data_IF_458162620654
#
_entry.id   IF_458162620654
#
_cell.length_a   1.000
_cell.length_b   1.000
_cell.length_c   1.000
_cell.angle_alpha   90.00
_cell.angle_beta   90.00
_cell.angle_gamma   90.00
#
_symmetry.space_group_name_H-M   'P 1'
#
loop_
_entity.id
_entity.type
_entity.pdbx_description
1 polymer ?
#
# COMPACT_ATOMS: atom_id res chain seq x y z
N UNK A 1 2.58 -8.05 -19.96
CA UNK A 1 3.65 -7.20 -20.34
C UNK A 1 5.09 -8.22 -20.65
N UNK A 2 4.92 -9.66 -20.98
CA UNK A 2 5.76 -10.23 -21.78
C UNK A 2 6.88 -9.72 -21.89
N UNK A 3 6.81 -9.14 -23.44
CA UNK A 3 7.53 -8.42 -23.95
C UNK A 3 8.88 -7.38 -23.38
N UNK A 4 8.28 -6.96 -22.50
CA UNK A 4 9.20 -5.86 -21.55
C UNK A 4 10.55 -6.37 -21.26
N UNK A 5 10.42 -8.00 -20.47
CA UNK A 5 11.11 -8.54 -20.07
C UNK A 5 12.61 -8.88 -20.99
N UNK A 6 12.31 -9.04 -21.92
CA UNK A 6 13.03 -9.65 -23.51
C UNK A 6 14.10 -8.29 -23.89
N UNK A 7 13.05 -6.84 -23.47
CA UNK A 7 13.68 -6.13 -23.91
C UNK A 7 14.47 -5.24 -22.88
N UNK A 8 14.30 -5.93 -21.86
CA UNK A 8 15.54 -5.01 -20.02
C UNK A 8 16.91 -5.42 -20.89
N UNK A 9 17.88 -4.32 -20.85
CA UNK A 9 19.44 -4.18 -20.61
C UNK A 9 19.66 -3.77 -19.05
N UNK A 10 20.54 -3.75 -18.93
CA UNK A 10 21.23 -3.81 -17.34
C UNK A 10 22.21 -2.07 -17.89
N UNK A 11 22.04 -1.23 -16.74
CA UNK A 11 22.61 -0.10 -17.22
C UNK A 11 22.83 0.58 -15.77
N UNK A 12 23.67 0.90 -15.50
CA UNK A 12 24.32 1.69 -14.13
C UNK A 12 23.37 3.32 -14.03
N UNK A 13 21.79 3.16 -13.92
CA UNK A 13 21.32 3.88 -13.81
C UNK A 13 20.73 3.68 -12.35
N UNK A 14 20.24 5.01 -11.86
CA UNK A 14 19.34 5.53 -10.88
C UNK A 14 18.16 6.12 -11.15
N UNK A 15 17.23 5.75 -10.88
CA UNK A 15 15.36 6.28 -11.23
C UNK A 15 15.02 6.29 -9.67
N UNK A 16 14.64 7.66 -9.26
CA UNK A 16 13.93 8.22 -8.09
C UNK A 16 12.38 8.41 -8.34
N UNK A 17 11.35 7.39 -7.92
CA UNK A 17 10.04 7.99 -7.84
C UNK A 17 9.29 8.21 -6.59
N UNK A 18 9.26 9.73 -6.75
CA UNK A 18 8.90 10.25 -5.59
C UNK A 18 7.22 10.54 -5.55
N UNK A 19 6.26 10.24 -4.47
CA UNK A 19 4.75 10.12 -4.24
C UNK A 19 4.61 10.65 -3.66
N UNK A 20 4.06 11.82 -3.85
CA UNK A 20 3.03 12.62 -3.26
C UNK A 20 1.48 11.99 -3.03
N UNK A 21 1.25 11.22 -1.53
CA UNK A 21 0.49 10.23 -1.64
C UNK A 21 -0.74 11.71 -1.73
N UNK A 22 -1.77 11.18 -2.41
CA UNK A 22 -3.20 11.76 -2.41
C UNK A 22 -3.36 12.97 -3.58
N UNK A 23 -1.79 13.26 -4.29
CA UNK A 23 -1.64 14.54 -4.77
C UNK A 23 -2.45 15.37 -5.46
N UNK A 24 -3.26 14.52 -6.70
CA UNK A 24 -3.96 15.45 -7.12
C UNK A 24 -5.48 15.78 -6.53
N UNK A 25 -5.86 17.16 -6.90
CA UNK A 25 -7.00 17.45 -6.01
C UNK A 25 -7.80 18.26 -7.19
N UNK A 26 -9.00 19.21 -6.64
CA UNK A 26 -9.75 19.77 -7.51
C UNK A 26 -9.53 21.31 -7.17
N UNK A 27 -9.92 22.18 -8.16
CA UNK A 27 -10.21 23.68 -6.96
C UNK A 27 -11.21 23.84 -5.97
N UNK A 28 -10.76 24.48 -5.17
CA UNK A 28 -11.98 24.86 -4.04
C UNK A 28 -11.40 26.04 -3.64
N UNK A 29 -10.23 26.37 -3.14
CA UNK A 29 -10.04 27.97 -2.29
C UNK A 29 -9.10 28.48 -4.01
N UNK A 30 -10.15 29.88 -4.11
CA UNK A 30 -9.96 30.44 -5.14
C UNK A 30 -9.44 29.67 -6.55
N UNK A 31 -10.95 28.80 -6.57
CA UNK A 31 -10.61 28.39 -7.78
C UNK A 31 -9.09 27.55 -8.38
N UNK A 32 -8.71 27.28 -7.42
CA UNK A 32 -6.91 26.72 -7.71
C UNK A 32 -7.38 25.28 -6.44
N UNK A 33 -6.46 24.45 -7.60
CA UNK A 33 -6.25 22.95 -6.49
C UNK A 33 -4.97 23.43 -5.65
N UNK A 34 -4.58 22.76 -4.35
CA UNK A 34 -3.52 23.25 -3.61
C UNK A 34 -2.30 23.02 -4.40
N UNK A 35 -2.21 22.08 -5.22
CA UNK A 35 -0.77 22.40 -6.14
C UNK A 35 -0.89 23.26 -7.04
N UNK A 36 -2.00 23.53 -7.74
CA UNK A 36 -1.76 25.22 -8.24
C UNK A 36 -1.38 26.45 -6.86
N UNK A 37 -1.99 26.45 -5.76
CA UNK A 37 -2.19 27.60 -4.78
C UNK A 37 -0.61 27.28 -4.35
N UNK A 38 0.13 26.33 -4.32
CA UNK A 38 1.52 26.38 -3.73
C UNK A 38 2.45 27.25 -4.05
N UNK A 39 3.48 27.44 -3.77
CA UNK A 39 4.84 28.61 -3.84
C UNK A 39 5.98 27.51 -4.30
N UNK A 40 5.86 27.11 -5.60
CA UNK A 40 6.71 25.60 -5.68
C UNK A 40 7.74 26.53 -6.78
N UNK A 41 8.61 27.04 -6.79
CA UNK A 41 9.74 27.56 -7.32
C UNK A 41 10.48 26.57 -8.03
N UNK A 42 11.19 25.28 -7.61
CA UNK A 42 11.52 24.29 -7.42
C UNK A 42 11.29 23.29 -8.73
N UNK A 43 10.12 23.11 -8.23
CA UNK A 43 9.22 21.94 -9.20
C UNK A 43 8.23 22.99 -10.37
N UNK A 44 8.04 24.26 -10.41
CA UNK A 44 7.93 25.04 -11.38
C UNK A 44 9.23 25.19 -12.26
N UNK A 45 10.25 25.61 -11.69
CA UNK A 45 11.60 25.40 -12.68
C UNK A 45 11.78 24.08 -13.14
N UNK A 46 11.44 22.72 -12.43
CA UNK A 46 11.81 21.41 -13.13
C UNK A 46 10.26 21.20 -14.41
N UNK A 47 9.78 21.41 -14.05
CA UNK A 47 8.27 21.18 -14.65
C UNK A 47 8.69 21.68 -15.93
N UNK A 48 9.27 22.94 -16.38
CA UNK A 48 9.94 23.51 -17.60
C UNK A 48 10.85 22.40 -18.64
N UNK A 49 11.68 21.71 -17.47
CA UNK A 49 12.47 20.90 -18.08
C UNK A 49 12.29 19.31 -18.02
N UNK A 50 10.88 19.00 -17.93
CA UNK A 50 10.53 17.76 -17.65
C UNK A 50 9.66 17.57 -18.64
N UNK A 51 8.82 16.06 -18.61
CA UNK A 51 7.87 15.18 -19.52
C UNK A 51 6.31 15.50 -18.53
N UNK A 52 5.97 16.43 -18.72
CA UNK A 52 4.46 16.10 -17.49
C UNK A 52 3.02 15.20 -18.46
N UNK A 53 2.86 14.94 -17.69
CA UNK A 53 1.16 14.68 -18.17
C UNK A 53 0.13 14.05 -16.95
N UNK A 54 -0.64 12.95 -17.08
CA UNK A 54 -1.52 12.58 -15.93
C UNK A 54 -1.78 10.92 -16.05
N UNK A 55 -1.92 10.59 -14.93
CA UNK A 55 -1.91 9.30 -14.93
C UNK A 55 -3.20 8.49 -14.45
N UNK A 56 -3.64 8.06 -14.86
CA UNK A 56 -5.20 6.46 -14.35
C UNK A 56 -4.63 5.57 -12.96
N UNK A 57 -4.95 5.49 -12.16
CA UNK A 57 -4.75 4.85 -11.07
C UNK A 57 -4.78 3.34 -11.22
N UNK A 58 -6.08 3.19 -11.51
CA UNK A 58 -6.87 1.88 -12.14
C UNK A 58 -7.58 1.98 -13.16
N UNK A 59 -8.80 2.65 -13.29
CA UNK A 59 -9.53 2.64 -14.64
C UNK A 59 -9.78 4.05 -14.67
N UNK A 60 -10.97 4.28 -15.77
CA UNK A 60 -11.65 5.60 -16.27
C UNK A 60 -13.11 5.55 -15.00
N UNK A 61 -13.21 6.51 -13.94
CA UNK A 61 -14.30 6.43 -13.57
C UNK A 61 -14.08 5.29 -11.39
N UNK A 62 -13.04 4.85 -12.03
CA UNK A 62 -12.65 4.08 -10.55
C UNK A 62 -12.08 5.13 -9.87
N UNK A 63 -12.41 5.26 -8.74
CA UNK A 63 -11.52 5.37 -7.32
C UNK A 63 -10.53 4.07 -6.72
N UNK A 64 -9.77 4.82 -6.65
CA UNK A 64 -8.60 3.88 -6.06
C UNK A 64 -8.75 3.57 -4.79
N UNK A 65 -8.09 2.58 -4.22
CA UNK A 65 -7.61 2.33 -2.32
C UNK A 65 -6.02 2.37 -2.61
N UNK A 66 -5.44 3.07 -1.47
CA UNK A 66 -3.80 2.63 -1.79
C UNK A 66 -3.24 1.73 -2.39
N UNK A 67 -3.73 0.33 -1.88
CA UNK A 67 -2.90 -0.64 -2.54
C UNK A 67 -3.39 -0.71 -4.38
N UNK A 68 -4.12 -0.90 -4.64
CA UNK A 68 -4.21 -0.83 -5.80
C UNK A 68 -3.68 0.64 -6.95
N UNK A 69 -3.55 1.78 -6.20
CA UNK A 69 -2.85 2.52 -6.87
C UNK A 69 -1.24 2.56 -6.45
N UNK A 70 -0.68 1.89 -5.80
CA UNK A 70 0.80 1.74 -5.82
C UNK A 70 1.17 0.95 -6.34
N UNK A 71 0.20 -0.70 -6.57
CA UNK A 71 0.60 -1.22 -7.42
C UNK A 71 0.63 -1.00 -9.00
N UNK A 72 -0.49 -0.13 -9.20
CA UNK A 72 -0.30 0.52 -11.16
C UNK A 72 1.10 1.51 -10.80
N UNK A 73 1.71 2.67 -9.90
CA UNK A 73 2.41 3.18 -10.06
C UNK A 73 3.81 2.09 -10.30
N UNK A 74 3.81 1.11 -9.28
CA UNK A 74 5.05 -0.09 -9.52
C UNK A 74 5.14 -0.75 -10.48
N UNK A 75 3.96 -0.18 -11.93
CA UNK A 75 3.89 -1.19 -13.17
C UNK A 75 3.47 -2.50 -12.92
N UNK A 76 2.08 -2.58 -11.80
CA UNK A 76 1.79 -3.77 -11.81
C UNK A 76 0.30 -3.33 -11.87
N UNK A 77 -0.66 -4.41 -12.90
CA UNK A 77 -1.58 -4.23 -13.40
C UNK A 77 -2.56 -4.25 -12.22
N UNK A 78 -3.74 -3.02 -11.78
CA UNK A 78 -4.24 -3.46 -10.37
C UNK A 78 -5.82 -4.39 -10.92
N UNK A 79 -5.83 -3.93 -11.83
CA UNK A 79 -7.19 -5.11 -12.62
C UNK A 79 -7.09 -6.45 -12.54
N UNK A 80 -5.54 -7.11 -12.40
CA UNK A 80 -4.94 -8.25 -12.58
C UNK A 80 -4.62 -8.93 -11.35
N UNK A 81 -4.55 -7.90 -10.89
CA UNK A 81 -3.94 -8.61 -9.23
C UNK A 81 -4.76 -8.08 -8.00
N UNK A 82 -5.36 -9.58 -7.87
CA UNK A 82 -6.45 -9.46 -6.20
C UNK A 82 -5.64 -10.05 -4.77
N UNK A 83 -5.27 -8.64 -4.33
CA UNK A 83 -4.60 -8.88 -3.03
C UNK A 83 -5.95 -9.36 -2.38
N UNK A 84 -5.59 -10.01 -1.41
CA UNK A 84 -6.29 -10.79 -0.69
C UNK A 84 -6.60 -9.92 0.67
N UNK A 85 -7.66 -9.95 1.58
CA UNK A 85 -8.20 -8.94 2.62
C UNK A 85 -7.55 -8.82 3.76
N UNK A 86 -7.11 -10.62 4.29
CA UNK A 86 -6.29 -10.63 5.27
C UNK A 86 -4.40 -10.10 4.88
N UNK A 87 -4.18 -10.14 3.64
CA UNK A 87 -2.94 -9.38 3.28
C UNK A 87 -3.03 -8.01 3.51
N UNK A 88 -4.02 -7.54 3.16
CA UNK A 88 -4.26 -5.24 3.04
C UNK A 88 -4.20 -5.48 4.64
N UNK A 89 -4.71 -5.87 5.61
CA UNK A 89 -5.16 -5.54 7.27
C UNK A 89 -3.93 -5.73 7.61
N UNK A 90 -2.78 -6.91 7.13
CA UNK A 90 -1.49 -7.61 7.73
C UNK A 90 -0.48 -6.54 7.26
N UNK A 91 -0.69 -5.89 6.04
CA UNK A 91 0.52 -4.36 5.51
C UNK A 91 0.29 -3.30 6.28
N UNK A 92 -1.41 -3.17 6.56
CA UNK A 92 -2.06 -1.84 7.51
C UNK A 92 -1.24 -1.41 8.64
N UNK A 93 -1.01 -3.14 9.28
CA UNK A 93 -0.85 -2.72 10.69
C UNK A 93 0.32 -3.02 11.20
N UNK A 94 1.73 -3.01 9.87
CA UNK A 94 2.97 -3.04 9.37
C UNK A 94 3.68 -4.82 9.58
N UNK A 95 2.56 -5.99 9.59
CA UNK A 95 3.03 -7.15 9.20
C UNK A 95 3.66 -7.59 8.09
N UNK A 96 5.03 -8.07 8.00
CA UNK A 96 6.14 -8.51 6.67
C UNK A 96 5.51 -9.38 6.56
N UNK A 97 4.69 -9.82 5.14
CA UNK A 97 4.32 -11.15 5.03
C UNK A 97 5.31 -12.14 4.50
N UNK A 98 5.22 -13.57 4.49
CA UNK A 98 6.18 -14.36 3.77
C UNK A 98 4.85 -15.40 2.75
N UNK A 99 6.01 -15.82 1.76
CA UNK A 99 5.56 -16.84 1.06
C UNK A 99 4.58 -18.19 1.99
N UNK A 100 5.19 -17.99 3.48
CA UNK A 100 4.95 -18.97 4.23
C UNK A 100 3.69 -18.74 5.08
N UNK A 101 2.84 -17.20 5.44
CA UNK A 101 1.89 -17.18 5.66
C UNK A 101 0.58 -16.98 5.58
N UNK A 102 -0.49 -17.31 6.14
CA UNK A 102 -1.80 -17.37 5.80
C UNK A 102 -2.34 -16.13 6.47
N UNK A 103 -2.83 -14.37 5.82
CA UNK A 103 -2.85 -13.53 6.74
C UNK A 103 -4.28 -13.92 6.89
N UNK A 104 -5.15 -13.15 8.01
CA UNK A 104 -6.64 -13.58 8.33
C UNK A 104 -6.81 -12.16 9.12
N UNK A 105 -8.24 -11.36 8.49
CA UNK A 105 -8.13 -10.59 9.43
C UNK A 105 -9.10 -10.95 10.32
N UNK A 106 -8.73 -10.66 11.50
CA UNK A 106 -9.73 -10.69 13.21
C UNK A 106 -10.72 -9.69 13.65
N UNK A 107 -11.82 -10.10 13.89
CA UNK A 107 -12.54 -8.77 14.64
C UNK A 107 -13.05 -9.67 16.05
N UNK A 108 -12.85 -9.21 17.05
CA UNK A 108 -13.33 -9.31 18.33
C UNK A 108 -14.94 -8.89 18.21
N UNK A 109 -15.23 -9.95 18.75
CA UNK A 109 -16.89 -10.16 18.70
C UNK A 109 -17.65 -11.00 20.18
N UNK A 110 -18.55 -10.46 20.47
CA UNK A 110 -19.40 -10.35 21.87
C UNK A 110 -20.13 -11.50 21.49
N UNK A 111 -20.21 -13.04 22.17
CA UNK A 111 -21.24 -14.12 22.16
C UNK A 111 -21.69 -14.42 23.42
N UNK A 112 -22.97 -15.06 23.05
CA UNK A 112 -23.66 -15.42 24.49
C UNK A 112 -23.91 -17.17 24.22
N UNK A 113 -23.82 -18.17 25.24
CA UNK A 113 -23.45 -19.30 24.82
C UNK A 113 -25.33 -20.17 25.39
N UNK A 114 -26.08 -20.28 24.28
CA UNK A 114 -26.86 -20.99 24.17
C UNK A 114 -27.20 -22.20 24.11
N UNK A 115 -27.37 -23.38 25.26
CA UNK A 115 -27.21 -24.52 25.44
C UNK A 115 -25.84 -24.78 25.00
N UNK A 116 -24.74 -24.22 25.36
CA UNK A 116 -23.60 -24.76 25.24
C UNK A 116 -22.87 -24.24 23.80
N UNK A 117 -23.73 -23.59 22.86
CA UNK A 117 -23.63 -23.19 21.84
C UNK A 117 -23.46 -21.36 21.58
N UNK A 118 -22.18 -21.33 21.06
CA UNK A 118 -22.08 -19.31 21.15
C UNK A 118 -22.78 -18.95 20.13
N UNK A 119 -23.58 -18.03 20.15
CA UNK A 119 -24.15 -17.18 19.68
C UNK A 119 -23.91 -16.03 19.46
N UNK A 120 -23.53 -15.20 18.21
CA UNK A 120 -23.04 -14.03 17.95
C UNK A 120 -24.02 -12.98 18.39
N UNK A 121 -23.78 -11.66 19.89
CA UNK A 121 -24.92 -10.69 19.76
C UNK A 121 -24.43 -9.53 19.46
N UNK A 122 -22.83 -9.09 19.03
CA UNK A 122 -22.29 -8.04 18.68
C UNK A 122 -21.17 -8.69 17.61
N UNK A 123 -20.88 -8.38 16.48
CA UNK A 123 -19.83 -8.94 15.44
C UNK A 123 -18.61 -8.11 15.70
N UNK A 124 -18.87 -6.72 16.24
CA UNK A 124 -17.70 -5.68 16.54
C UNK A 124 -17.35 -5.73 18.15
N UNK A 125 -18.04 -6.39 18.92
CA UNK A 125 -18.04 -6.05 20.85
C UNK A 125 -18.24 -4.49 20.97
N UNK A 126 -19.27 -4.20 20.57
CA UNK A 126 -19.51 -2.91 20.96
C UNK A 126 -17.99 -1.67 20.43
N UNK A 127 -17.36 -2.19 19.51
CA UNK A 127 -16.33 -1.02 18.79
C UNK A 127 -15.37 -0.77 20.16
N UNK A 128 -14.77 -1.74 21.11
CA UNK A 128 -13.82 -1.82 21.94
C UNK A 128 -13.09 -0.56 21.82
N UNK A 129 -12.58 0.08 22.92
CA UNK A 129 -11.39 1.30 22.43
C UNK A 129 -10.40 0.75 22.07
N UNK A 130 -9.48 1.17 21.38
CA UNK A 130 -7.99 0.44 20.84
C UNK A 130 -7.45 -0.26 21.95
N UNK A 131 -6.66 0.60 23.13
CA UNK A 131 -6.19 0.47 23.88
C UNK A 131 -6.98 -1.14 24.57
N UNK A 132 -7.71 -1.22 24.75
CA UNK A 132 -8.25 -2.66 25.30
C UNK A 132 -7.97 -3.46 24.65
N UNK A 133 -8.33 -3.39 22.97
CA UNK A 133 -7.84 -4.39 22.03
C UNK A 133 -6.66 -4.75 22.25
N UNK A 134 -5.68 -3.63 22.40
CA UNK A 134 -3.74 -3.98 22.67
C UNK A 134 -3.84 -4.89 23.72
N UNK A 135 -4.47 -4.68 24.92
CA UNK A 135 -4.61 -5.42 26.16
C UNK A 135 -4.98 -6.78 25.31
N UNK A 136 -5.97 -6.88 25.10
CA UNK A 136 -6.41 -8.48 24.52
C UNK A 136 -5.35 -9.03 23.99
N UNK A 137 -4.86 -8.14 22.80
CA UNK A 137 -3.69 -8.93 21.73
C UNK A 137 -2.59 -9.38 22.55
N UNK A 138 -2.04 -8.37 23.56
CA UNK A 138 -1.09 -8.65 24.22
C UNK A 138 -1.19 -10.40 25.20
N UNK A 139 -2.38 -10.10 25.49
CA UNK A 139 -2.69 -11.26 26.30
C UNK A 139 -2.55 -12.80 25.63
N UNK A 140 -3.06 -12.45 24.47
CA UNK A 140 -3.72 -13.58 23.02
C UNK A 140 -1.95 -13.87 22.88
N UNK A 141 -1.79 -13.09 22.35
CA UNK A 141 -0.33 -13.36 21.84
C UNK A 141 0.93 -14.26 22.93
N UNK A 142 0.73 -13.79 24.11
CA UNK A 142 1.44 -14.42 25.32
C UNK A 142 0.94 -15.94 25.33
N UNK A 143 -0.34 -15.89 25.39
CA UNK A 143 -0.79 -17.18 25.43
C UNK A 143 -1.07 -18.44 24.15
N UNK A 144 -0.86 -17.68 23.26
CA UNK A 144 -1.53 -18.53 21.93
C UNK A 144 0.05 -18.12 21.11
N UNK A 145 1.23 -18.73 21.04
CA UNK A 145 2.40 -18.36 20.20
C UNK A 145 2.34 -19.73 18.93
N UNK A 146 1.81 -20.74 19.26
CA UNK A 146 1.98 -22.03 18.44
C UNK A 146 0.94 -22.51 18.22
N UNK A 147 0.53 -23.29 17.09
CA UNK A 147 -0.72 -24.14 16.85
C UNK A 147 -0.23 -25.54 16.18
N UNK A 148 -0.22 -26.14 16.30
CA UNK A 148 0.15 -27.49 15.69
C UNK A 148 1.79 -26.89 15.28
N UNK A 149 2.08 -27.23 14.08
CA UNK A 149 3.21 -26.66 13.51
C UNK A 149 3.60 -25.16 12.70
N UNK A 150 2.04 -24.37 13.11
CA UNK A 150 1.82 -23.33 12.88
C UNK A 150 2.12 -22.05 13.99
N UNK A 151 3.23 -21.12 13.91
CA UNK A 151 3.35 -19.82 14.19
C UNK A 151 2.55 -18.96 14.34
N UNK A 152 1.62 -18.14 15.38
CA UNK A 152 1.14 -17.83 15.52
C UNK A 152 1.27 -16.46 15.55
N UNK A 153 0.95 -15.26 14.81
CA UNK A 153 1.43 -13.70 15.05
C UNK A 153 0.38 -13.03 15.09
N UNK A 154 0.21 -12.30 16.10
CA UNK A 154 -1.13 -11.60 16.58
C UNK A 154 -0.46 -9.86 16.85
N UNK A 155 -1.54 -9.28 15.85
CA UNK A 155 -1.32 -7.59 15.91
C UNK A 155 -2.92 -6.56 15.91
N UNK A 156 -2.66 -6.28 16.55
CA UNK A 156 -3.81 -4.92 16.95
C UNK A 156 -4.23 -4.12 15.79
N UNK A 157 -5.01 -3.98 15.18
CA UNK A 157 -5.59 -3.06 14.31
C UNK A 157 -6.23 -1.53 15.60
N UNK A 158 -7.36 -1.04 14.88
CA UNK A 158 -8.16 -0.33 14.99
C UNK A 158 -9.16 -0.50 15.56
N UNK A 159 -9.68 -0.03 16.83
CA UNK A 159 -11.00 -0.96 17.50
C UNK A 159 -10.75 -2.27 18.10
N UNK A 160 -12.15 -3.02 17.80
CA UNK A 160 -12.34 -4.30 17.33
C UNK A 160 -11.59 -4.86 16.20
N UNK A 161 -10.79 -4.57 15.75
CA UNK A 161 -10.36 -5.27 14.53
C UNK A 161 -8.75 -5.83 15.19
N UNK A 162 -8.41 -6.71 14.39
CA UNK A 162 -6.84 -7.62 14.71
C UNK A 162 -6.39 -8.11 13.14
N UNK A 163 -5.58 -8.36 13.29
CA UNK A 163 -4.63 -9.12 12.30
C UNK A 163 -4.27 -10.77 12.82
N UNK A 164 -4.44 -11.81 12.21
CA UNK A 164 -3.86 -13.10 12.90
C UNK A 164 -3.44 -13.65 11.89
N UNK A 165 -1.85 -14.35 11.60
CA UNK A 165 -0.61 -14.42 10.72
C UNK A 165 -0.16 -15.83 11.18
N UNK A 166 -1.04 -16.85 10.23
CA UNK A 166 -0.25 -18.51 10.51
C UNK A 166 0.60 -18.99 9.80
N UNK A 167 2.05 -18.59 9.85
CA UNK A 167 2.95 -18.74 9.67
C UNK A 167 3.69 -20.28 9.95
N UNK A 168 3.74 -20.69 8.39
CA UNK A 168 4.12 -21.83 8.31
C UNK A 168 5.99 -22.18 8.08
N UNK A 169 6.52 -23.45 8.21
CA UNK A 169 7.87 -23.41 7.81
C UNK A 169 7.63 -23.84 6.55
N UNK A 170 6.97 -24.12 5.41
CA UNK A 170 7.02 -24.23 4.27
C UNK A 170 5.72 -23.37 3.62
N UNK A 171 5.75 -23.11 1.82
CA UNK A 171 5.59 -22.16 1.35
C UNK A 171 3.83 -23.11 1.33
N UNK A 172 2.84 -21.61 1.41
CA UNK A 172 1.57 -21.85 1.85
C UNK A 172 1.03 -21.78 -0.04
N UNK A 173 0.31 -22.63 -0.35
CA UNK A 173 -0.34 -22.16 -1.54
C UNK A 173 -1.58 -21.55 -1.35
N UNK A 174 -2.29 -20.69 -2.30
CA UNK A 174 -3.69 -20.18 -3.01
C UNK A 174 -4.53 -21.13 -2.92
N UNK A 175 -5.06 -22.04 -2.11
CA UNK A 175 -5.77 -23.06 -2.03
C UNK A 175 -6.26 -22.64 -0.83
N UNK A 176 -5.77 -22.08 0.31
CA UNK A 176 -6.00 -21.89 1.57
C UNK A 176 -7.08 -20.68 1.65
N UNK A 177 -7.13 -20.16 0.40
CA UNK A 177 -7.89 -19.09 0.10
C UNK A 177 -9.65 -18.93 0.17
N UNK A 178 -9.45 -20.26 -0.66
CA UNK A 178 -10.93 -20.87 -0.46
C UNK A 178 -11.64 -21.42 0.84
N UNK A 179 -10.72 -21.49 2.18
CA UNK A 179 -11.62 -21.01 3.72
C UNK A 179 -12.43 -20.13 3.37
N UNK A 180 -13.77 -20.47 3.94
CA UNK A 180 -14.59 -19.85 3.98
C UNK A 180 -14.57 -18.58 6.06
N UNK A 181 -15.09 -17.78 5.57
CA UNK A 181 -15.33 -16.69 6.74
C UNK A 181 -15.42 -17.70 8.09
N UNK A 182 -15.11 -17.49 9.62
CA UNK A 182 -15.81 -17.70 10.38
C UNK A 182 -17.11 -17.13 11.13
N UNK A 183 -16.80 -15.25 10.79
CA UNK A 183 -18.14 -14.35 10.94
C UNK A 183 -19.43 -15.21 9.92
N UNK A 184 -20.09 -15.18 10.90
CA UNK A 184 -21.84 -15.58 10.31
C UNK A 184 -22.06 -14.87 9.14
N UNK A 185 -21.74 -13.11 9.34
CA UNK A 185 -21.81 -12.01 8.81
C UNK A 185 -23.55 -11.55 9.24
N UNK A 186 -23.85 -11.73 10.48
CA UNK A 186 -25.29 -11.64 10.90
C UNK A 186 -25.22 -12.05 12.56
N UNK A 187 -26.19 -11.28 13.51
CA UNK A 187 -26.20 -11.19 14.92
C UNK A 187 -27.32 -12.71 15.27
N UNK A 188 -27.32 -13.01 16.34
CA UNK A 188 -28.31 -14.46 16.42
C UNK A 188 -28.12 -15.59 15.44
N UNK A 189 -26.65 -15.69 15.02
CA UNK A 189 -26.16 -16.46 14.63
C UNK A 189 -24.57 -17.45 15.44
N UNK A 190 -24.51 -18.99 14.94
CA UNK A 190 -23.16 -19.16 15.60
C UNK A 190 -22.43 -18.93 14.84
N UNK A 191 -21.09 -18.67 15.04
CA UNK A 191 -20.20 -18.69 14.54
C UNK A 191 -19.45 -19.74 13.49
N UNK A 192 -19.55 -19.45 12.05
CA UNK A 192 -19.33 -20.75 11.01
C UNK A 192 -17.81 -21.29 11.34
N UNK A 193 -18.49 -23.07 11.30
CA UNK A 193 -16.70 -23.44 11.53
C UNK A 193 -16.27 -23.19 10.13
N UNK A 194 -14.44 -22.44 10.37
CA UNK A 194 -13.66 -23.07 8.83
C UNK A 194 -13.72 -24.28 8.52
N UNK A 195 -14.16 -24.01 7.00
CA UNK A 195 -13.58 -25.37 5.92
C UNK A 195 -12.85 -24.82 4.28
N UNK A 196 -12.14 -25.32 4.14
CA UNK A 196 -11.46 -25.04 2.75
C UNK A 196 -11.01 -26.69 2.26
N UNK A 197 -10.78 -26.72 0.62
CA UNK A 197 -11.00 -27.50 0.07
C UNK A 197 -9.39 -27.78 0.04
N UNK A 198 -8.82 -28.79 0.11
CA UNK A 198 -7.60 -29.56 -0.09
C UNK A 198 -6.88 -29.62 1.27
N UNK A 199 -5.60 -30.12 0.87
CA UNK A 199 -4.65 -30.89 2.10
C UNK A 199 -4.71 -29.68 3.05
N UNK A 200 -3.67 -28.30 2.42
CA UNK A 200 -2.97 -27.20 3.22
C UNK A 200 -4.85 -26.50 4.04
N UNK A 201 -5.04 -26.56 3.06
CA UNK A 201 -6.70 -25.69 3.17
C UNK A 201 -7.33 -26.48 4.75
N UNK A 202 -7.25 -27.77 4.75
CA UNK A 202 -7.90 -28.83 5.68
C UNK A 202 -7.15 -28.50 6.57
N UNK A 203 -5.83 -28.65 7.17
CA UNK A 203 -5.11 -27.94 8.25
C UNK A 203 -5.24 -26.72 8.68
N UNK A 204 -5.07 -25.53 7.46
CA UNK A 204 -4.88 -24.89 8.01
C UNK A 204 -6.72 -24.08 8.95
N UNK A 205 -7.84 -24.69 8.52
CA UNK A 205 -9.11 -24.59 8.75
C UNK A 205 -9.12 -25.55 10.11
N UNK A 206 -8.45 -26.21 10.40
CA UNK A 206 -8.35 -26.99 11.36
C UNK A 206 -7.71 -25.98 12.66
N UNK A 207 -6.46 -25.49 12.51
CA UNK A 207 -5.52 -24.61 13.31
C UNK A 207 -6.52 -23.36 13.13
N UNK A 208 -7.84 -22.95 12.38
CA UNK A 208 -8.15 -21.69 12.73
C UNK A 208 -9.80 -21.65 13.61
N UNK A 209 -10.04 -23.53 13.43
CA UNK A 209 -11.10 -23.66 14.78
C UNK A 209 -10.60 -23.68 15.82
N UNK A 210 -9.23 -24.41 16.07
CA UNK A 210 -8.35 -24.69 17.58
C UNK A 210 -7.89 -23.36 17.94
N UNK A 211 -7.41 -22.20 17.20
CA UNK A 211 -7.50 -20.56 17.36
C UNK A 211 -8.37 -19.98 18.13
N UNK A 212 -9.75 -20.09 17.79
CA UNK A 212 -10.66 -19.60 17.57
C UNK A 212 -11.37 -19.95 19.54
N UNK A 213 -11.25 -21.50 19.46
CA UNK A 213 -12.07 -22.16 20.59
C UNK A 213 -10.58 -21.75 21.89
N UNK A 214 -9.86 -21.55 21.71
CA UNK A 214 -8.56 -21.50 22.21
C UNK A 214 -8.80 -19.47 23.01
N UNK A 215 -9.11 -18.82 21.89
CA UNK A 215 -9.67 -17.22 21.81
C UNK A 215 -10.65 -17.88 22.84
N UNK A 216 -11.72 -18.17 22.38
CA UNK A 216 -13.04 -18.28 23.35
C UNK A 216 -12.82 -18.56 24.69
N UNK A 217 -11.97 -19.52 25.20
CA UNK A 217 -11.57 -20.11 26.55
C UNK A 217 -10.75 -18.87 27.23
N UNK A 218 -9.83 -17.98 26.55
CA UNK A 218 -9.02 -17.48 27.44
C UNK A 218 -9.97 -16.25 27.70
N UNK A 219 -10.34 -15.87 26.75
CA UNK A 219 -11.41 -14.46 27.10
C UNK A 219 -12.99 -14.68 27.86
N UNK A 220 -13.12 -16.11 27.97
CA UNK A 220 -14.77 -16.55 28.29
C UNK A 220 -15.34 -15.34 29.52
N UNK A 221 -14.14 -14.66 30.10
CA UNK A 221 -14.39 -14.06 31.32
C UNK A 221 -14.95 -12.23 30.99
N UNK A 222 -14.62 -11.61 29.42
CA UNK A 222 -14.41 -10.79 29.47
C UNK A 222 -15.97 -10.35 28.71
N UNK A 223 -16.11 -9.26 29.88
CA UNK A 223 -18.02 -8.95 29.45
C UNK A 223 -18.25 -8.56 27.91
N UNK A 224 -17.60 -8.16 27.26
CA UNK A 224 -17.60 -8.12 25.47
C UNK A 224 -16.04 -8.70 25.05
N UNK A 225 -15.84 -8.36 23.55
CA UNK A 225 -14.59 -9.20 23.06
C UNK A 225 -14.42 -10.55 23.12
N UNK A 226 -15.21 -11.37 23.64
CA UNK A 226 -14.95 -12.87 24.64
C UNK A 226 -15.16 -13.81 23.35
N UNK A 227 -14.86 -13.69 21.92
CA UNK A 227 -14.76 -14.24 20.81
C UNK A 227 -13.92 -13.38 19.97
N UNK A 228 -13.58 -14.61 19.21
CA UNK A 228 -13.16 -13.76 17.84
C UNK A 228 -13.29 -14.75 16.63
N UNK A 229 -13.63 -13.49 15.23
CA UNK A 229 -14.56 -13.92 14.26
C UNK A 229 -13.30 -13.55 12.87
N UNK A 230 -13.22 -14.81 12.41
CA UNK A 230 -12.09 -14.71 11.18
C UNK A 230 -12.62 -14.16 10.17
N UNK A 231 -12.01 -13.52 8.95
CA UNK A 231 -12.42 -13.04 7.79
C UNK A 231 -10.92 -13.13 6.96
N UNK A 232 -11.55 -13.34 5.78
CA UNK A 232 -10.29 -13.39 4.47
C UNK A 232 -9.19 -13.82 4.57
N UNK A 233 -8.90 -15.41 4.43
CA UNK A 233 -7.96 -15.93 3.98
C UNK A 233 -7.12 -16.10 3.32
N UNK A 234 -6.06 -15.53 3.15
CA UNK A 234 -5.30 -15.03 1.93
C UNK A 234 -3.55 -15.25 2.13
N UNK A 235 -2.88 -15.30 1.11
CA UNK A 235 -1.42 -15.59 0.88
C UNK A 235 -0.73 -14.17 0.44
N UNK A 236 0.34 -14.58 0.21
CA UNK A 236 1.12 -13.20 0.15
C UNK A 236 1.00 -13.68 -1.85
N UNK A 237 0.43 -12.87 -2.72
CA UNK A 237 -0.20 -13.28 -3.90
C UNK A 237 1.02 -13.30 -4.89
N UNK A 238 1.29 -14.33 -5.33
CA UNK A 238 1.79 -14.79 -6.50
C UNK A 238 2.35 -13.41 -7.89
N UNK A 239 3.23 -12.85 -6.88
CA UNK A 239 3.99 -11.73 -7.72
C UNK A 239 5.01 -11.57 -8.30
N UNK A 240 5.51 -11.34 -9.31
CA UNK A 240 6.81 -11.28 -10.01
C UNK A 240 7.18 -9.96 -9.14
N UNK A 241 8.31 -10.38 -8.44
CA UNK A 241 9.09 -9.27 -7.68
C UNK A 241 9.60 -7.96 -8.63
N UNK A 242 9.68 -6.65 -8.06
CA UNK A 242 10.25 -5.87 -9.01
C UNK A 242 11.55 -5.45 -9.69
N UNK A 243 12.48 -6.66 -9.35
CA UNK A 243 13.31 -6.93 -9.82
C UNK A 243 13.70 -7.95 -11.33
N UNK A 244 13.30 -9.09 -10.58
CA UNK A 244 12.30 -9.86 -11.66
C UNK A 244 11.94 -9.59 -13.34
N UNK A 245 11.19 -8.62 -12.77
CA UNK A 245 10.01 -7.84 -13.95
C UNK A 245 10.83 -6.87 -14.79
N UNK A 246 12.03 -6.01 -14.22
CA UNK A 246 12.42 -4.69 -14.55
C UNK A 246 13.60 -4.57 -14.07
N UNK A 247 14.46 -5.80 -13.64
CA UNK A 247 15.74 -5.54 -13.98
C UNK A 247 16.54 -4.78 -12.37
N UNK A 248 15.93 -4.03 -11.91
CA UNK A 248 16.54 -3.02 -10.92
C UNK A 248 16.35 -3.52 -9.38
N UNK A 249 17.56 -3.44 -9.08
CA UNK A 249 17.04 -3.33 -7.31
C UNK A 249 17.01 -2.39 -6.88
N UNK A 250 15.78 -2.47 -5.93
CA UNK A 250 14.86 -1.61 -5.74
C UNK A 250 14.30 -1.36 -4.21
N UNK A 251 14.59 -0.14 -3.44
CA UNK A 251 14.47 0.18 -2.28
C UNK A 251 12.67 0.72 -1.89
N UNK A 252 12.46 1.22 -0.73
CA UNK A 252 11.36 1.91 -0.56
C UNK A 252 11.50 2.74 1.14
N UNK A 253 11.70 3.33 0.67
CA UNK A 253 11.41 5.03 2.18
C UNK A 253 9.84 5.52 2.06
N UNK A 254 9.68 4.30 3.27
CA UNK A 254 8.26 5.37 3.51
C UNK A 254 8.34 5.48 5.09
N UNK A 255 7.12 5.99 5.26
CA UNK A 255 7.20 6.19 7.30
C UNK A 255 6.09 5.24 7.60
N UNK A 256 4.98 4.74 6.64
CA UNK A 256 3.65 4.56 7.17
C UNK A 256 3.40 2.89 7.14
N UNK A 257 3.01 2.10 7.56
CA UNK A 257 3.37 0.76 7.92
C UNK A 257 2.44 0.52 6.03
N UNK A 258 1.56 0.49 5.97
CA UNK A 258 0.82 0.00 4.34
C UNK A 258 1.76 0.48 3.22
N UNK A 259 2.22 1.02 2.94
CA UNK A 259 3.34 1.79 1.89
C UNK A 259 4.94 0.47 1.88
N UNK A 260 4.98 0.48 3.24
CA UNK A 260 6.12 -0.21 3.38
C UNK A 260 5.75 -2.00 3.31
N UNK A 261 4.22 -2.38 3.68
CA UNK A 261 3.83 -3.19 3.07
C UNK A 261 3.77 -3.68 1.75
N UNK A 262 3.13 -3.17 1.10
CA UNK A 262 2.75 -2.70 -0.71
C UNK A 262 4.07 -2.97 -1.40
N UNK A 263 5.03 -1.92 -1.23
CA UNK A 263 6.60 -2.30 -1.21
C UNK A 263 7.07 -3.89 -1.22
N UNK A 264 6.89 -4.57 -0.03
CA UNK A 264 7.51 -5.27 0.33
C UNK A 264 6.79 -6.57 -0.13
N UNK A 265 5.69 -6.63 -0.55
CA UNK A 265 4.91 -7.44 -1.68
C UNK A 265 5.11 -7.51 -3.38
N UNK A 266 6.17 -6.36 -3.85
CA UNK A 266 6.80 -6.60 -5.50
C UNK A 266 8.33 -6.64 -4.80
N UNK A 267 8.94 -7.53 -3.55
CA UNK A 267 9.79 -7.62 -3.33
C UNK A 267 10.93 -5.98 -2.70
N UNK A 268 10.63 -4.88 -2.79
CA UNK A 268 11.20 -3.86 -2.66
C UNK A 268 11.98 -3.72 -0.95
N UNK A 269 13.67 -3.67 -0.96
CA UNK A 269 13.97 -3.56 0.03
C UNK A 269 13.51 -2.15 0.66
N UNK A 270 12.45 -2.59 2.42
CA UNK A 270 12.43 -1.44 3.26
C UNK A 270 13.64 -0.72 3.80
N UNK A 271 13.90 0.06 3.44
CA UNK A 271 14.90 1.22 4.51
C UNK A 271 14.32 1.64 6.08
N UNK A 272 14.86 1.38 6.35
CA UNK A 272 15.00 1.63 7.97
C UNK A 272 15.63 2.76 8.80
N UNK A 273 15.15 3.84 8.73
CA UNK A 273 15.21 5.38 9.22
C UNK A 273 14.56 5.85 10.52
N UNK A 274 15.38 6.56 11.32
CA UNK A 274 14.35 7.80 12.43
C UNK A 274 13.90 9.01 11.58
N UNK A 275 12.87 9.34 12.27
CA UNK A 275 11.89 10.51 12.36
C UNK A 275 10.73 9.97 11.27
N UNK A 276 9.55 11.05 10.47
CA UNK A 276 8.69 11.20 9.83
C UNK A 276 8.35 12.34 8.67
N UNK A 277 9.65 13.08 8.80
CA UNK A 277 9.72 14.21 8.02
C UNK A 277 10.31 13.96 6.58
N UNK A 278 10.01 14.73 5.94
CA UNK A 278 10.21 14.60 4.62
C UNK A 278 12.03 14.85 4.72
N UNK A 279 12.70 15.71 5.40
CA UNK A 279 13.88 15.50 5.51
C UNK A 279 14.80 14.33 5.68
N UNK A 280 13.55 13.23 6.92
CA UNK A 280 14.65 11.92 7.24
C UNK A 280 14.32 11.28 6.24
N UNK A 281 13.51 11.30 5.48
CA UNK A 281 13.01 10.66 3.88
C UNK A 281 14.33 11.00 2.87
N UNK A 282 14.52 12.15 2.82
CA UNK A 282 15.79 12.50 1.63
C UNK A 282 17.33 11.84 2.09
N UNK A 283 17.70 12.13 3.57
CA UNK A 283 18.84 11.41 4.22
C UNK A 283 18.97 10.17 4.48
N UNK A 284 17.89 9.49 4.13
CA UNK A 284 17.60 8.04 3.98
C UNK A 284 18.04 7.49 2.65
N UNK A 285 17.07 8.62 1.18
CA UNK A 285 17.50 8.73 0.05
C UNK A 285 19.14 8.24 -0.22
N UNK A 286 19.77 9.59 0.71
CA UNK A 286 21.19 9.57 0.26
C UNK A 286 21.74 8.76 0.42
N UNK A 287 21.75 8.28 2.09
CA UNK A 287 22.60 7.38 2.42
C UNK A 287 22.39 5.84 1.48
N UNK A 288 20.94 5.42 0.96
CA UNK A 288 21.10 3.99 0.42
C UNK A 288 21.31 4.48 -1.33
N UNK A 289 22.12 5.61 -1.94
CA UNK A 289 22.01 5.68 -2.97
C UNK A 289 22.76 4.95 -3.77
N UNK A 290 23.96 4.51 -3.57
CA UNK A 290 24.89 3.48 -4.06
C UNK A 290 24.46 2.03 -3.81
N UNK A 291 23.46 1.73 -2.89
CA UNK A 291 22.90 0.12 -2.84
C UNK A 291 21.77 -0.02 -3.82
N UNK A 292 21.31 0.76 -4.14
CA UNK A 292 20.15 0.12 -5.06
C UNK A 292 20.06 1.36 -6.68
N UNK A 293 19.05 0.23 -7.42
CA UNK A 293 18.97 1.37 -8.81
C UNK A 293 17.74 1.84 -9.02
N UNK A 294 16.72 1.05 -8.17
CA UNK A 294 15.38 2.00 -7.75
C UNK A 294 15.35 2.79 -6.73
N UNK A 295 14.37 4.03 -6.21
CA UNK A 295 14.35 3.88 -5.01
C UNK A 295 12.38 4.75 -5.17
N UNK A 296 11.83 3.99 -4.44
CA UNK A 296 10.74 4.81 -4.19
C UNK A 296 10.67 5.51 -2.79
N UNK A 297 10.42 6.70 -2.94
CA UNK A 297 10.20 7.63 -1.69
C UNK A 297 8.75 8.29 -1.45
N UNK A 298 8.35 8.06 -0.52
CA UNK A 298 6.62 8.07 0.04
C UNK A 298 6.83 9.00 0.79
N UNK A 299 5.94 9.93 0.06
CA UNK A 299 5.63 11.58 1.35
C UNK A 299 4.37 11.33 1.33
N UNK A 300 3.43 11.09 2.33
CA UNK A 300 2.08 10.81 3.27
C UNK A 300 1.24 12.03 3.31
N UNK A 301 1.93 12.86 3.93
CA UNK A 301 1.07 13.93 4.69
C UNK A 301 0.36 14.64 3.93
N UNK A 302 -0.10 15.12 2.94
CA UNK A 302 -0.48 15.24 1.32
C UNK A 302 -2.08 14.84 1.09
N UNK A 303 -1.96 13.48 1.36
CA UNK A 303 -3.26 12.69 1.87
C UNK A 303 -4.17 12.88 2.81
N UNK A 304 -3.36 12.40 4.24
CA UNK A 304 -4.07 13.07 5.22
C UNK A 304 -4.91 14.59 5.02
N UNK A 305 -3.96 15.87 4.70
CA UNK A 305 -4.62 16.93 4.72
C UNK A 305 -6.07 17.57 4.01
N UNK A 306 -5.67 15.93 2.64
CA UNK A 306 -6.83 16.00 2.02
C UNK A 306 -8.09 15.44 1.90
N UNK A 307 -7.65 14.44 2.88
CA UNK A 307 -9.19 13.57 3.58
C UNK A 307 -9.49 14.18 5.10
N UNK A 308 -9.11 14.68 5.53
CA UNK A 308 -9.46 16.24 6.59
C UNK A 308 -10.11 17.77 6.00
N UNK A 309 -9.98 17.62 4.44
CA UNK A 309 -10.79 18.64 3.64
C UNK A 309 -9.36 19.86 3.74
N UNK A 310 -7.93 19.74 4.54
CA UNK A 310 -7.29 20.52 4.89
C UNK A 310 -6.55 21.24 3.86
N UNK A 311 -6.69 22.08 2.89
CA UNK A 311 -6.71 22.98 1.63
C UNK A 311 -5.29 23.39 2.11
N UNK A 312 -5.48 24.60 3.40
CA UNK A 312 -3.97 25.12 3.68
C UNK A 312 -2.59 23.90 4.30
N UNK A 313 -3.18 23.02 4.83
CA UNK A 313 -2.22 21.91 5.05
C UNK A 313 -1.46 21.06 4.03
N UNK A 314 -2.53 20.85 3.08
CA UNK A 314 -1.90 19.94 2.02
C UNK A 314 -0.87 20.98 1.20
N UNK A 315 -1.18 22.51 0.40
CA UNK A 315 -0.42 23.44 0.11
C UNK A 315 0.77 23.67 0.79
N UNK A 316 0.69 23.55 2.18
CA UNK A 316 2.01 23.58 3.13
C UNK A 316 3.20 22.40 2.69
N UNK A 317 2.50 21.20 2.93
CA UNK A 317 3.23 19.84 2.47
C UNK A 317 3.91 19.95 1.21
N UNK A 318 2.96 20.52 0.37
CA UNK A 318 3.88 20.56 -1.44
C UNK A 318 4.80 21.52 -1.24
N UNK A 319 4.32 22.79 -0.38
CA UNK A 319 5.58 23.51 -0.37
C UNK A 319 6.82 23.28 0.80
N UNK A 320 6.69 22.24 1.55
CA UNK A 320 7.82 21.59 1.93
C UNK A 320 8.41 20.85 1.36
N UNK A 321 8.07 20.07 1.19
CA UNK A 321 8.85 18.87 -0.22
C UNK A 321 8.77 19.76 -1.42
N UNK A 322 8.84 20.85 -2.29
CA UNK A 322 9.73 21.68 -2.94
C UNK A 322 10.51 22.14 -2.27
N UNK A 323 10.89 22.48 -1.21
CA UNK A 323 11.80 23.36 -0.36
C UNK A 323 13.22 22.32 -0.27
N UNK A 324 13.04 20.96 -0.17
CA UNK A 324 13.76 20.01 -0.57
C UNK A 324 14.01 19.25 -1.80
N UNK A 325 13.04 19.51 -2.84
CA UNK A 325 13.86 18.88 -4.12
C UNK A 325 14.88 19.04 -4.78
N UNK A 326 15.46 20.47 -4.60
CA UNK A 326 17.02 20.33 -4.97
C UNK A 326 17.59 19.42 -3.83
N UNK A 327 17.65 18.97 -3.04
CA UNK A 327 18.90 17.74 -2.55
C UNK A 327 18.51 16.63 -3.37
N UNK A 328 16.89 16.12 -3.68
CA UNK A 328 17.01 15.01 -4.58
C UNK A 328 17.73 15.84 -5.99
N UNK A 329 17.52 16.43 -6.61
CA UNK A 329 18.15 16.84 -7.96
C UNK A 329 19.84 16.60 -7.64
N UNK A 330 20.65 17.06 -6.59
CA UNK A 330 21.79 17.23 -6.30
C UNK A 330 22.45 16.05 -6.19
N UNK A 331 21.73 14.45 -6.25
CA UNK A 331 21.88 13.27 -6.42
C UNK A 331 22.01 12.64 -7.68
N UNK A 332 21.43 13.91 -8.82
CA UNK A 332 21.86 13.39 -10.31
C UNK A 332 21.11 12.39 -10.62
N UNK A 333 20.08 12.11 -10.65
CA UNK A 333 18.99 10.61 -10.52
C UNK A 333 19.42 10.74 -12.69
N UNK A 334 19.68 9.30 -12.93
CA UNK A 334 19.16 9.25 -14.37
C UNK A 334 17.68 9.96 -14.94
N UNK A 335 16.74 9.27 -14.41
CA UNK A 335 15.21 9.61 -14.25
C UNK A 335 14.98 9.84 -13.23
N UNK A 336 13.90 10.77 -12.74
CA UNK A 336 13.46 11.86 -11.40
C UNK A 336 11.66 11.66 -12.32
N UNK A 337 11.28 10.78 -11.36
CA UNK A 337 9.45 11.05 -11.78
C UNK A 337 9.25 11.40 -10.02
N UNK A 338 7.83 12.54 -10.44
CA UNK A 338 6.83 12.67 -9.22
C UNK A 338 6.16 12.78 -9.69
N UNK A 339 4.94 12.20 -8.83
CA UNK A 339 3.68 11.52 -8.87
C UNK A 339 2.74 12.11 -7.48
N UNK A 340 1.91 11.11 -7.76
CA UNK A 340 0.91 11.30 -6.77
C UNK A 340 0.15 9.67 -7.02
N UNK A 341 -0.13 8.57 -6.03
CA UNK A 341 -0.76 7.50 -6.16
C UNK A 341 -2.34 7.41 -6.92
N UNK A 342 -3.10 8.17 -6.29
CA UNK A 342 -4.25 8.99 -6.65
C UNK A 342 -4.12 10.41 -6.48
N UNK A 343 -5.97 10.68 -6.58
CA UNK A 343 -6.12 12.15 -6.23
C UNK A 343 -7.29 11.92 -5.01
N UNK A 344 -6.58 12.70 -4.07
CA UNK A 344 -7.92 13.26 -2.35
C UNK A 344 -8.16 14.27 -2.51
N UNK A 345 -8.96 14.96 -3.03
CA UNK A 345 -9.53 16.20 -3.44
C UNK A 345 -9.67 16.95 -2.15
N UNK A 346 -9.51 18.01 -1.48
CA UNK A 346 -9.67 18.38 -0.19
C UNK A 346 -11.28 18.53 -0.27
N UNK A 347 -12.28 18.73 -1.35
CA UNK A 347 -13.34 18.81 -1.19
C UNK A 347 -14.10 17.94 -0.93
N UNK A 348 -13.70 16.69 -1.82
CA UNK A 348 -14.41 15.50 -1.22
C UNK A 348 -14.09 14.86 -0.30
N UNK A 349 -13.19 15.13 0.42
CA UNK A 349 -12.98 14.59 1.71
C UNK A 349 -12.44 13.06 1.86
N UNK A 350 -11.99 12.66 0.62
CA UNK A 350 -11.97 11.22 0.34
C UNK A 350 -10.81 11.16 -1.23
N UNK A 351 -10.54 10.06 -1.53
CA UNK A 351 -9.85 9.37 -2.79
C UNK A 351 -11.04 9.79 -3.85
N UNK A 352 -10.34 9.56 -4.81
CA UNK A 352 -11.36 10.25 -6.51
C UNK A 352 -10.48 9.53 -7.31
N UNK A 353 -11.32 9.37 -8.18
CA UNK A 353 -11.24 8.46 -9.65
C UNK A 353 -10.21 9.24 -10.70
N UNK A 354 -10.28 11.20 -10.35
CA UNK A 354 -9.45 11.92 -11.03
C UNK A 354 -7.99 11.48 -11.21
N UNK A 355 -7.95 11.49 -12.89
CA UNK A 355 -6.18 11.26 -13.15
C UNK A 355 -5.32 12.12 -12.62
N UNK A 356 -4.19 11.66 -12.01
CA UNK A 356 -3.00 12.37 -10.87
C UNK A 356 -2.09 12.80 -11.55
N UNK A 357 -1.43 14.01 -12.13
CA UNK A 357 -0.15 14.64 -11.85
C UNK A 357 1.08 14.02 -12.07
N UNK A 358 1.90 13.88 -13.45
CA UNK A 358 2.90 13.29 -13.35
C UNK A 358 4.07 13.94 -14.03
N UNK A 359 5.24 13.87 -13.46
CA UNK A 359 6.22 14.71 -14.03
C UNK A 359 7.55 13.79 -14.45
N UNK A 360 7.70 13.78 -15.09
CA UNK A 360 9.19 13.08 -15.61
C UNK A 360 10.43 13.88 -16.05
N UNK A 361 11.74 14.06 -15.39
CA UNK A 361 13.03 14.76 -15.82
C UNK A 361 13.88 13.86 -16.05
N UNK A 362 13.87 14.05 -17.47
CA UNK A 362 15.53 13.01 -17.73
C UNK A 362 16.15 14.05 -19.37
N UNK A 363 17.11 13.81 -19.75
CA UNK A 363 17.58 14.41 -20.79
C UNK A 363 16.88 13.86 -21.61
N UNK A 364 15.87 12.86 -22.31
CA UNK A 364 15.51 12.49 -23.58
C UNK A 364 13.76 13.27 -23.51
N UNK A 365 13.74 13.72 -22.59
CA UNK A 365 12.13 14.92 -22.66
C UNK A 365 11.86 15.44 -23.90
N UNK A 366 10.97 16.48 -24.19
CA UNK A 366 10.74 17.33 -25.62
C UNK A 366 11.00 18.70 -24.29
N UNK A 367 10.21 18.76 -23.27
CA UNK A 367 10.38 19.99 -22.74
C UNK A 367 9.59 21.54 -22.72
N UNK A 368 9.77 22.20 -22.07
CA UNK A 368 8.92 23.59 -22.29
C UNK A 368 7.57 23.24 -23.18
N UNK A 369 7.17 22.44 -22.68
CA UNK A 369 5.49 22.48 -23.29
C UNK A 369 4.40 22.70 -21.80
N UNK A 370 5.34 23.10 -20.62
CA UNK A 370 4.46 22.99 -19.76
C UNK A 370 5.08 24.35 -18.56
N UNK A 371 4.60 25.13 -18.20
CA UNK A 371 5.24 26.16 -16.96
C UNK A 371 5.38 25.99 -15.62
N UNK A 372 4.71 25.11 -14.95
CA UNK A 372 4.71 24.66 -13.76
C UNK A 372 3.82 23.38 -13.61
N UNK A 373 4.18 22.52 -12.53
CA UNK A 373 4.34 21.47 -12.14
C UNK A 373 2.50 21.23 -11.42
N UNK A 374 0.87 20.83 -12.56
CA UNK A 374 -0.02 21.60 -11.72
C UNK A 374 -0.77 20.71 -12.51
N UNK A 375 -2.10 20.17 -12.01
CA UNK A 375 -3.44 19.23 -13.07
C UNK A 375 -3.61 19.58 -14.06
N UNK A 376 -3.39 21.32 -14.03
CA UNK A 376 -3.95 21.45 -15.58
C UNK A 376 -2.64 21.75 -16.43
N UNK A 377 -1.65 22.37 -15.97
CA UNK A 377 -0.26 22.21 -17.48
C UNK A 377 -0.17 20.88 -17.24
N UNK A 378 -0.15 19.73 -16.64
CA UNK A 378 -0.01 18.28 -16.73
C UNK A 378 -1.32 17.80 -18.28
N UNK A 379 -2.40 18.34 -18.30
CA UNK A 379 -3.35 17.96 -19.53
C UNK A 379 -2.20 18.75 -20.88
N UNK A 380 -1.67 19.26 -20.63
CA UNK A 380 -0.84 20.08 -22.23
C UNK A 380 0.80 19.06 -22.06
N UNK A 381 0.60 18.43 -21.13
CA UNK A 381 2.45 17.67 -21.26
C UNK A 381 2.54 16.65 -22.10
N UNK A 382 3.40 16.29 -22.65
CA UNK A 382 3.76 15.66 -24.03
C UNK A 382 3.38 14.19 -23.49
N UNK A 383 3.47 13.38 -22.29
CA UNK A 383 3.10 12.23 -21.82
C UNK A 383 1.44 12.32 -22.12
N UNK A 384 0.74 12.90 -22.02
CA UNK A 384 -0.42 12.39 -22.47
C UNK A 384 -1.41 12.39 -21.05
N UNK A 385 -2.41 11.46 -21.20
CA UNK A 385 -3.11 10.37 -20.00
C UNK A 385 -3.07 9.30 -20.56
N UNK A 386 -2.37 8.77 -19.55
CA UNK A 386 -1.83 7.01 -19.40
C UNK A 386 -2.31 6.10 -18.35
N UNK A 387 -2.76 5.03 -18.15
CA UNK A 387 -2.80 3.86 -17.16
C UNK A 387 -1.65 4.12 -16.05
N UNK A 388 -1.69 3.83 -15.12
CA UNK A 388 -0.22 3.89 -13.62
C UNK A 388 0.54 3.11 -13.89
N UNK A 389 0.21 1.56 -14.58
CA UNK A 389 0.69 0.84 -14.67
C UNK A 389 1.85 0.59 -16.05
N UNK A 390 1.55 1.84 -16.82
CA UNK A 390 2.82 2.25 -17.91
C UNK A 390 3.40 3.30 -17.40
N UNK A 391 3.44 3.43 -16.00
CA UNK A 391 4.64 4.59 -16.04
C UNK A 391 5.83 3.82 -15.55
N UNK A 392 6.46 2.78 -15.12
CA UNK A 392 7.75 1.72 -15.26
C UNK A 392 8.41 1.91 -16.33
N UNK A 393 7.11 1.10 -17.46
CA UNK A 393 7.67 1.41 -19.10
C UNK A 393 8.23 2.38 -19.53
N UNK A 394 7.68 3.53 -19.01
CA UNK A 394 8.43 5.36 -19.54
C UNK A 394 9.45 5.36 -18.71
N UNK A 395 9.51 5.19 -17.62
CA UNK A 395 10.58 5.35 -16.62
C UNK A 395 12.18 4.63 -17.00
N UNK A 396 11.51 3.48 -17.27
CA UNK A 396 12.69 2.38 -18.31
C UNK A 396 13.35 2.77 -19.85
N UNK A 397 12.29 3.42 -20.20
CA UNK A 397 12.48 4.08 -21.64
C UNK A 397 13.74 5.46 -21.70
N UNK A 398 13.24 6.25 -20.13
CA UNK A 398 13.23 7.53 -20.36
C UNK A 398 15.43 6.97 -19.37
N UNK A 399 15.57 6.35 -18.95
CA UNK A 399 16.86 5.44 -18.25
C UNK A 399 17.54 5.35 -19.37
N UNK A 400 17.16 5.16 -20.81
CA UNK A 400 17.33 3.78 -21.50
C UNK A 400 17.81 2.51 -21.09
N UNK A 401 16.99 1.77 -20.42
CA UNK A 401 16.92 0.53 -20.23
C UNK A 401 16.64 -0.36 -20.69
N UNK A 402 15.90 0.41 -22.05
CA UNK A 402 14.87 -1.16 -22.92
C UNK A 402 16.03 -1.02 -24.26
N UNK A 403 15.47 -1.93 -24.85
CA UNK A 403 16.58 -2.52 -26.38
C UNK A 403 15.39 -2.10 -27.22
N UNK A 404 15.81 -2.22 -28.32
CA UNK A 404 14.63 -2.26 -30.14
C UNK A 404 13.67 -3.04 -29.70
N UNK A 405 12.46 -3.28 -30.45
CA UNK A 405 11.72 -3.78 -30.41
C UNK A 405 11.50 -4.57 -32.04
N UNK A 406 11.96 -6.16 -32.33
CA UNK A 406 12.00 -6.80 -33.46
C UNK A 406 12.88 -6.25 -34.07
N UNK A 407 14.12 -5.79 -34.38
CA UNK A 407 15.34 -5.43 -34.28
C UNK A 407 16.90 -5.51 -33.58
#
# INVERSE_FOLDING_TARGET
>A
MEILKGLIKKTDVKIVLVVLDGLGDLPFKEEKTPLEAARTPNLDSLARKSALGLHIPVDYGITPGSGPGHLGIFGYDPLKINIGRGVLEALGVGLELKETDVAIRGNFATVKYENRIPVVVDRRAGRIPTEENQRLIKYLSKSISKIEDAEIILKSGMEHRFVVVFRFPYKVPPEVETINDTDPQAVGKSPLKPVGKGEIAEKVSKIAEIFSQKVAELLKNEPRANYALLRGFSVKPALETFEEKFGLRACAIATYPMYKGLASLVGMKIIKFEGMGIKDEIEALKKEWQNFDFFFLHIKKTDSAGEDGNFEMKTKVIEEFDSFLPEILALNPSVLCITGDHSTPCILKSHSWHPVPVLIHSPYVLGNTSERFTERECLKGELGIFYAYKLMPLLLAHAKNLKKYGA
#
